data_IF_442109663910
#
_entry.id   IF_442109663910
#
_cell.length_a   1.000
_cell.length_b   1.000
_cell.length_c   1.000
_cell.angle_alpha   90.00
_cell.angle_beta   90.00
_cell.angle_gamma   90.00
#
_symmetry.space_group_name_H-M   'P 1'
#
loop_
_entity.id
_entity.type
_entity.pdbx_description
1 polymer ?
#
# COMPACT_ATOMS: atom_id res chain seq x y z
N UNK A 1 -6.05 -10.12 -19.00
CA UNK A 1 -6.32 -9.00 -20.08
C UNK A 1 -5.41 -8.22 -20.01
N UNK A 2 -5.29 -7.76 -21.09
CA UNK A 2 -4.23 -6.24 -21.16
C UNK A 2 -4.87 -5.09 -20.68
N UNK A 3 -4.22 -4.47 -19.66
CA UNK A 3 -4.32 -3.14 -19.25
C UNK A 3 -5.38 -2.10 -20.35
N UNK A 4 -4.53 -1.91 -21.63
CA UNK A 4 -5.03 -0.91 -22.42
C UNK A 4 -6.36 -1.02 -23.30
N UNK A 5 -6.17 -2.38 -23.30
CA UNK A 5 -7.65 -3.13 -23.73
C UNK A 5 -8.88 -3.13 -22.59
N UNK A 6 -9.13 -2.61 -21.35
CA UNK A 6 -10.01 -2.51 -19.78
C UNK A 6 -9.67 -0.94 -20.40
N UNK A 7 -9.07 0.14 -20.60
CA UNK A 7 -9.16 1.06 -20.75
C UNK A 7 -9.82 1.14 -21.76
N UNK A 8 -9.52 0.84 -23.44
CA UNK A 8 -10.14 1.38 -24.33
C UNK A 8 -11.67 0.93 -24.49
N UNK A 9 -12.02 -0.20 -23.35
CA UNK A 9 -13.43 -0.76 -23.11
C UNK A 9 -14.58 0.32 -22.58
N UNK A 10 -13.92 1.34 -21.36
CA UNK A 10 -14.32 2.07 -20.57
C UNK A 10 -13.81 2.98 -20.75
N UNK A 11 -14.09 4.17 -21.57
CA UNK A 11 -13.13 5.16 -21.66
C UNK A 11 -13.93 6.24 -21.47
N UNK A 12 -14.64 5.91 -21.02
CA UNK A 12 -15.22 7.58 -19.82
C UNK A 12 -15.70 7.28 -18.57
N UNK A 13 -15.63 5.90 -18.45
CA UNK A 13 -15.59 5.64 -16.59
C UNK A 13 -14.29 5.46 -16.08
N UNK A 14 -13.51 4.84 -16.97
CA UNK A 14 -11.89 4.55 -16.07
C UNK A 14 -11.24 5.95 -16.59
N UNK A 15 -10.44 6.46 -15.89
CA UNK A 15 -9.93 7.94 -16.04
C UNK A 15 -7.75 7.47 -16.07
N UNK A 16 -7.64 7.05 -15.47
CA UNK A 16 -6.45 6.54 -14.69
C UNK A 16 -6.13 4.99 -14.62
N UNK A 17 -5.28 4.10 -14.90
CA UNK A 17 -4.70 3.32 -13.99
C UNK A 17 -3.41 3.23 -13.18
N UNK A 18 -2.88 2.94 -12.40
CA UNK A 18 -1.27 2.86 -11.72
C UNK A 18 -1.68 1.81 -11.20
N UNK A 19 -0.07 0.79 -11.12
CA UNK A 19 0.29 -0.21 -10.60
C UNK A 19 0.98 0.51 -9.16
N UNK A 20 0.68 -0.54 -8.62
CA UNK A 20 0.68 -0.29 -7.11
C UNK A 20 1.16 -1.38 -6.01
N UNK A 21 0.95 -1.65 -4.67
CA UNK A 21 1.34 -2.95 -3.97
C UNK A 21 3.10 -2.74 -3.78
N UNK A 22 3.06 -4.14 -3.44
CA UNK A 22 4.78 -4.50 -3.58
C UNK A 22 5.60 -4.47 -4.91
N UNK A 23 5.01 -4.28 -5.85
CA UNK A 23 5.69 -4.42 -7.17
C UNK A 23 5.92 -2.98 -7.87
N UNK A 24 5.70 -1.95 -6.80
CA UNK A 24 6.79 -0.52 -7.38
C UNK A 24 7.72 -0.70 -6.32
N UNK A 25 8.14 -1.23 -5.18
CA UNK A 25 8.54 -1.27 -3.94
C UNK A 25 9.92 -1.38 -4.50
N UNK A 26 10.94 -0.02 -4.36
CA UNK A 26 12.65 -0.38 -4.94
C UNK A 26 13.27 -1.44 -3.91
N UNK A 27 13.05 -1.84 -3.06
CA UNK A 27 13.28 -2.98 -2.21
C UNK A 27 12.74 -4.40 -2.50
N UNK A 28 11.73 -4.41 -3.45
CA UNK A 28 11.33 -5.75 -3.75
C UNK A 28 11.61 -6.22 -4.97
N UNK A 29 12.70 -7.35 -4.98
CA UNK A 29 12.90 -7.55 -6.48
C UNK A 29 11.69 -8.77 -7.36
N UNK A 30 11.29 -8.93 -6.70
CA UNK A 30 10.16 -10.19 -7.17
C UNK A 30 9.05 -9.37 -6.40
N UNK A 31 7.48 -9.19 -7.08
CA UNK A 31 6.35 -9.38 -6.87
C UNK A 31 5.68 -10.81 -7.71
N UNK A 32 4.83 -11.42 -6.99
CA UNK A 32 4.59 -12.70 -7.71
C UNK A 32 2.81 -11.94 -8.43
N UNK A 33 2.03 -10.96 -7.82
CA UNK A 33 0.70 -10.38 -7.82
C UNK A 33 1.48 -8.74 -7.96
N UNK A 34 0.48 -8.12 -9.25
CA UNK A 34 0.56 -6.59 -9.66
C UNK A 34 -1.01 -6.21 -8.90
N UNK A 35 -0.63 -5.02 -7.86
CA UNK A 35 -2.05 -4.39 -8.06
C UNK A 35 -2.19 -3.40 -8.65
N UNK A 36 -3.39 -3.29 -8.44
CA UNK A 36 -3.66 -1.36 -9.23
C UNK A 36 -4.76 -0.62 -8.61
N UNK A 37 -4.00 0.40 -8.66
CA UNK A 37 -5.50 1.49 -8.14
C UNK A 37 -5.78 2.48 -9.31
N UNK A 38 -7.24 1.84 -10.02
CA UNK A 38 -8.28 2.03 -11.07
C UNK A 38 -9.23 3.40 -10.43
N UNK A 39 -8.87 4.81 -11.28
CA UNK A 39 -9.65 5.59 -10.63
C UNK A 39 -10.77 6.04 -12.09
N UNK A 40 -11.87 5.96 -11.77
CA UNK A 40 -13.16 6.35 -12.42
C UNK A 40 -13.68 6.86 -11.70
N UNK A 41 -14.83 7.51 -13.05
CA UNK A 41 -15.73 8.52 -12.50
C UNK A 41 -16.87 8.69 -11.30
N UNK A 42 -16.95 7.51 -11.54
CA UNK A 42 -18.05 7.21 -10.29
C UNK A 42 -18.18 5.51 -9.64
N UNK A 43 -18.41 5.10 -8.96
CA UNK A 43 -18.72 4.11 -7.90
C UNK A 43 -19.87 3.44 -8.21
N UNK A 44 -20.96 4.39 -8.20
CA UNK A 44 -22.73 4.05 -8.61
C UNK A 44 -22.89 3.96 -9.68
N UNK A 45 -22.14 3.03 -10.77
CA UNK A 45 -22.38 3.05 -12.47
C UNK A 45 -22.32 1.74 -12.73
N UNK A 46 -23.32 1.32 -13.54
CA UNK A 46 -23.93 -0.17 -13.45
C UNK A 46 -22.27 -1.07 -14.49
N UNK A 47 -21.30 -0.41 -14.65
CA UNK A 47 -20.61 -0.92 -15.04
C UNK A 47 -19.75 -1.31 -14.54
N UNK A 48 -19.77 -1.53 -12.90
CA UNK A 48 -18.92 -1.77 -12.15
C UNK A 48 -19.02 -3.41 -12.01
N UNK A 49 -20.49 -3.96 -11.89
CA UNK A 49 -20.16 -5.50 -12.18
C UNK A 49 -19.79 -6.03 -12.87
N UNK A 50 -19.85 -5.59 -14.38
CA UNK A 50 -18.93 -6.14 -15.65
C UNK A 50 -17.60 -5.91 -15.38
N UNK A 51 -17.32 -5.01 -14.85
CA UNK A 51 -15.83 -4.40 -14.69
C UNK A 51 -15.09 -5.77 -13.58
N UNK A 52 -15.58 -6.13 -12.64
CA UNK A 52 -14.90 -7.08 -11.64
C UNK A 52 -15.61 -8.55 -12.43
N UNK A 53 -15.81 -9.03 -13.74
CA UNK A 53 -16.03 -9.91 -13.91
C UNK A 53 -14.77 -10.15 -14.89
N UNK A 54 -14.40 -8.50 -15.42
CA UNK A 54 -13.29 -8.35 -16.37
C UNK A 54 -11.86 -8.02 -15.89
N UNK A 55 -11.94 -7.69 -14.63
CA UNK A 55 -10.91 -7.02 -14.11
C UNK A 55 -9.60 -8.34 -14.79
N UNK A 56 -8.37 -7.42 -14.66
CA UNK A 56 -7.20 -7.65 -14.58
C UNK A 56 -6.87 -8.87 -13.39
N UNK A 57 -5.92 -9.50 -13.01
CA UNK A 57 -5.56 -10.62 -12.11
C UNK A 57 -4.56 -10.09 -11.01
N UNK A 58 -4.75 -9.97 -9.88
CA UNK A 58 -4.39 -8.94 -9.52
C UNK A 58 -5.32 -8.19 -8.33
N UNK A 59 -5.02 -7.62 -7.08
CA UNK A 59 -5.71 -6.76 -6.17
C UNK A 59 -5.95 -5.48 -6.88
N UNK A 60 -7.25 -5.17 -7.10
CA UNK A 60 -7.82 -3.70 -7.60
C UNK A 60 -8.83 -2.94 -7.12
N UNK A 61 -7.60 -1.78 -6.85
CA UNK A 61 -8.58 -0.66 -6.00
C UNK A 61 -9.19 0.39 -6.84
N UNK A 62 -10.63 0.39 -6.54
CA UNK A 62 -11.42 1.62 -7.10
C UNK A 62 -11.57 2.53 -6.66
N UNK A 63 -11.15 3.82 -7.05
CA UNK A 63 -11.39 5.09 -6.33
C UNK A 63 -12.09 6.31 -7.22
N UNK A 64 -13.03 6.75 -6.84
CA UNK A 64 -13.79 7.73 -7.85
C UNK A 64 -13.27 9.05 -7.58
N UNK A 65 -12.78 9.62 -8.51
CA UNK A 65 -12.41 10.66 -8.87
C UNK A 65 -11.99 12.03 -7.91
N UNK A 66 -13.56 11.80 -7.35
CA UNK A 66 -14.17 12.75 -6.62
C UNK A 66 -14.05 12.34 -4.96
N UNK A 67 -13.21 11.10 -4.73
CA UNK A 67 -12.97 10.92 -3.70
C UNK A 67 -11.37 11.05 -3.45
N UNK A 68 -11.66 12.06 -2.06
CA UNK A 68 -10.52 12.92 -1.45
C UNK A 68 -9.67 11.74 -0.79
N UNK A 69 -10.31 10.54 -0.19
CA UNK A 69 -9.78 9.23 0.49
C UNK A 69 -9.42 8.12 0.07
N UNK A 70 -7.92 7.85 -0.40
CA UNK A 70 -7.61 6.80 -0.38
C UNK A 70 -7.13 5.89 0.70
N UNK A 71 -8.59 4.57 0.54
CA UNK A 71 -8.12 3.65 1.50
C UNK A 71 -7.04 2.29 1.19
N UNK A 72 -6.41 1.73 1.98
CA UNK A 72 -6.17 1.81 3.57
C UNK A 72 -4.92 2.73 3.53
N UNK A 73 -4.74 3.63 4.51
CA UNK A 73 -3.43 4.62 4.93
C UNK A 73 -2.13 3.75 5.41
N UNK A 74 -2.35 2.67 5.42
CA UNK A 74 -1.31 1.74 6.25
C UNK A 74 -0.27 1.50 4.91
N UNK A 75 -1.12 1.53 3.25
CA UNK A 75 -0.29 1.44 1.86
C UNK A 75 0.44 2.93 1.84
N UNK A 76 0.02 3.50 1.99
CA UNK A 76 0.36 5.06 1.97
C UNK A 76 2.32 5.44 1.66
N UNK A 77 2.97 4.52 2.30
CA UNK A 77 4.10 4.59 1.83
C UNK A 77 4.53 4.59 0.38
N UNK A 78 3.76 3.61 -0.28
CA UNK A 78 3.56 3.10 -1.76
C UNK A 78 3.53 3.99 -2.82
N UNK A 79 2.73 4.70 -2.27
CA UNK A 79 2.24 6.03 -3.31
C UNK A 79 3.39 6.77 -4.10
N UNK A 80 4.34 7.03 -3.34
CA UNK A 80 5.42 7.75 -4.08
C UNK A 80 6.07 6.85 -5.49
N UNK A 81 5.95 5.36 -5.28
CA UNK A 81 6.39 4.88 -5.78
C UNK A 81 5.46 3.95 -7.44
N UNK A 82 4.25 4.76 -7.25
CA UNK A 82 3.21 4.01 -7.99
C UNK A 82 3.48 4.60 -9.11
N UNK A 83 3.42 3.72 -10.43
CA UNK A 83 3.50 4.22 -11.75
C UNK A 83 2.20 4.41 -12.55
N UNK A 84 2.10 5.37 -12.94
CA UNK A 84 0.65 5.70 -14.15
C UNK A 84 1.08 4.86 -15.39
N UNK A 85 -0.08 3.68 -15.74
CA UNK A 85 0.80 2.54 -16.60
C UNK A 85 -0.55 3.34 -17.63
N UNK A 86 -2.02 4.18 -17.51
CA UNK A 86 -2.39 4.77 -18.91
C UNK A 86 -3.70 5.90 -18.17
N UNK A 87 -4.00 6.36 -19.03
CA UNK A 87 -5.05 7.17 -19.02
C UNK A 87 -4.69 8.44 -18.44
N UNK A 88 -5.00 9.92 -17.60
CA UNK A 88 -4.30 10.84 -17.32
C UNK A 88 -4.32 10.73 -16.03
N UNK A 89 -2.90 11.87 -15.56
CA UNK A 89 -2.26 11.98 -13.91
C UNK A 89 -3.84 12.41 -13.36
N UNK A 90 -4.06 11.55 -12.33
CA UNK A 90 -4.72 12.01 -11.67
C UNK A 90 -4.40 12.88 -10.34
N UNK A 91 -4.58 14.17 -9.66
CA UNK A 91 -4.43 14.49 -8.58
C UNK A 91 -4.69 13.62 -7.64
N UNK A 92 -3.65 13.11 -7.11
CA UNK A 92 -3.80 12.07 -6.01
C UNK A 92 -3.53 13.28 -4.64
N UNK A 93 -4.66 12.69 -3.42
CA UNK A 93 -4.24 13.33 -2.44
C UNK A 93 -2.44 12.72 -1.95
N UNK A 94 -1.72 14.32 -1.62
CA UNK A 94 -0.39 14.00 -1.12
C UNK A 94 -0.65 13.54 0.29
N UNK A 95 -0.62 12.33 0.67
CA UNK A 95 -0.52 11.84 1.43
C UNK A 95 1.20 11.23 2.42
N UNK A 96 1.26 12.74 2.69
CA UNK A 96 2.71 11.77 2.89
C UNK A 96 3.07 11.72 4.17
N UNK A 97 3.31 10.82 4.62
CA UNK A 97 3.61 10.09 5.68
C UNK A 97 3.90 10.66 6.87
N UNK A 98 5.35 11.13 6.51
CA UNK A 98 6.01 11.86 7.19
C UNK A 98 5.13 13.36 7.91
N UNK A 99 4.61 14.12 7.02
CA UNK A 99 3.67 15.12 7.49
C UNK A 99 2.42 14.64 8.19
N UNK A 100 2.01 13.92 8.37
CA UNK A 100 1.25 12.84 9.00
C UNK A 100 1.43 11.72 10.09
N UNK A 101 2.73 11.69 10.98
CA UNK A 101 2.91 11.35 11.21
C UNK A 101 2.31 10.11 12.37
N UNK A 102 2.32 11.12 13.10
CA UNK A 102 1.08 10.72 14.48
C UNK A 102 -0.13 9.44 13.83
N UNK A 103 -1.04 10.14 13.32
CA UNK A 103 -1.85 9.50 12.34
C UNK A 103 -1.47 8.43 11.90
N UNK A 104 -0.28 8.15 11.17
CA UNK A 104 0.17 7.14 10.16
C UNK A 104 0.70 5.93 11.45
N UNK A 105 1.63 6.94 12.19
CA UNK A 105 2.18 5.37 13.53
C UNK A 105 0.46 4.94 14.29
N UNK A 106 -0.57 5.82 14.55
CA UNK A 106 -1.56 5.15 15.37
C UNK A 106 -2.16 3.70 14.34
N UNK A 107 -2.38 4.55 13.01
CA UNK A 107 -2.80 3.43 12.03
C UNK A 107 -2.10 2.22 11.45
N UNK A 108 -0.88 2.14 11.87
CA UNK A 108 0.46 0.79 11.74
C UNK A 108 -0.04 0.49 13.18
N UNK A 109 -0.17 1.00 13.99
CA UNK A 109 -0.17 0.07 15.41
C UNK A 109 -1.44 -0.50 15.44
N UNK A 110 -3.16 0.09 15.00
CA UNK A 110 -3.87 -0.32 15.22
C UNK A 110 -3.62 -1.53 14.26
N UNK A 111 -3.43 -1.44 13.31
CA UNK A 111 -3.66 -2.45 12.29
C UNK A 111 -2.81 -3.72 12.55
N UNK A 112 -1.65 -4.06 13.07
CA UNK A 112 -0.36 -4.80 13.72
C UNK A 112 -1.33 -5.21 15.08
N UNK A 113 -1.98 -4.59 15.73
CA UNK A 113 -2.29 -5.54 16.85
C UNK A 113 -4.01 -5.73 16.57
N UNK A 114 -4.90 -5.38 15.90
CA UNK A 114 -6.27 -5.76 15.75
C UNK A 114 -6.23 -6.89 14.80
N UNK A 115 -5.31 -7.35 14.12
CA UNK A 115 -5.41 -8.42 13.67
C UNK A 115 -4.18 -9.64 14.05
N UNK A 116 -4.47 -10.53 14.78
CA UNK A 116 -3.46 -11.27 15.34
C UNK A 116 -3.97 -12.83 14.77
N UNK A 117 -4.61 -13.05 14.17
CA UNK A 117 -5.12 -14.20 13.80
C UNK A 117 -4.68 -14.03 12.22
N UNK A 118 -5.45 -13.09 11.51
CA UNK A 118 -5.20 -13.06 9.75
C UNK A 118 -3.95 -12.90 9.28
N UNK A 119 -3.11 -13.56 8.37
CA UNK A 119 -2.35 -13.46 7.59
C UNK A 119 -0.99 -11.99 8.21
N UNK A 120 -0.95 -12.45 9.29
CA UNK A 120 0.26 -12.11 10.40
C UNK A 120 1.41 -11.41 9.75
N UNK A 121 2.32 -12.34 8.60
CA UNK A 121 3.36 -12.03 8.40
C UNK A 121 3.20 -10.68 7.03
N UNK A 122 2.17 -10.28 6.52
CA UNK A 122 1.68 -9.49 5.94
C UNK A 122 1.52 -8.00 6.07
N UNK A 123 1.09 -8.25 7.16
CA UNK A 123 1.03 -6.88 8.71
C UNK A 123 2.18 -6.53 9.13
N UNK A 124 2.88 -7.80 9.21
CA UNK A 124 4.05 -7.10 9.82
C UNK A 124 5.53 -6.56 8.75
N UNK A 125 4.97 -7.00 7.72
CA UNK A 125 6.31 -6.66 6.54
C UNK A 125 5.85 -5.38 6.55
N UNK A 126 3.96 -5.24 6.03
CA UNK A 126 4.25 -3.43 6.24
C UNK A 126 4.54 -2.74 7.24
N UNK A 127 4.10 -3.30 8.82
CA UNK A 127 4.88 -2.42 10.00
C UNK A 127 6.27 -2.27 9.77
N UNK A 128 6.64 -3.65 9.96
CA UNK A 128 8.39 -3.14 9.53
C UNK A 128 9.02 -2.18 8.24
N UNK A 129 8.23 -1.98 7.29
CA UNK A 129 8.17 -1.27 6.02
C UNK A 129 7.76 0.16 6.73
N UNK A 130 7.04 0.37 7.33
CA UNK A 130 6.93 1.55 8.16
C UNK A 130 8.28 2.06 8.76
N UNK A 131 8.03 1.22 10.08
CA UNK A 131 9.25 1.80 11.19
C UNK A 131 10.73 1.88 10.54
N UNK A 132 10.55 1.36 9.24
CA UNK A 132 12.63 1.85 9.01
C UNK A 132 12.13 2.73 7.46
N UNK A 133 11.25 3.34 7.80
CA UNK A 133 10.87 4.60 6.67
C UNK A 133 10.97 5.60 8.27
N UNK A 134 10.36 5.58 9.00
CA UNK A 134 10.48 6.81 9.83
C UNK A 134 11.80 6.87 10.82
N UNK A 135 12.90 5.26 11.27
CA UNK A 135 14.11 5.14 11.43
C UNK A 135 14.89 5.85 10.24
N UNK A 136 15.15 5.88 9.33
CA UNK A 136 15.85 6.43 8.50
C UNK A 136 15.53 8.14 7.69
N UNK A 137 14.05 8.53 8.28
CA UNK A 137 13.57 10.11 7.69
C UNK A 137 13.03 10.20 6.42
N UNK A 138 13.32 8.63 5.73
CA UNK A 138 12.24 9.27 4.10
C UNK A 138 12.09 7.69 3.48
N UNK A 139 11.65 7.69 2.50
CA UNK A 139 11.25 6.81 1.33
C UNK A 139 12.48 5.53 0.74
N UNK A 140 13.65 5.47 1.87
CA UNK A 140 14.39 4.38 1.47
C UNK A 140 14.66 3.27 2.41
N UNK A 141 15.01 2.00 2.39
CA UNK A 141 15.49 1.56 3.36
C UNK A 141 17.25 1.12 3.27
N UNK A 142 17.54 0.52 4.00
CA UNK A 142 19.29 0.59 3.94
C UNK A 142 19.58 -1.55 3.14
N UNK A 143 20.16 -1.66 2.50
CA UNK A 143 20.39 -3.27 2.33
C UNK A 143 20.00 -3.83 3.51
N UNK A 144 20.84 -3.93 4.34
CA UNK A 144 20.17 -4.63 5.86
C UNK A 144 18.87 -4.95 5.45
N UNK A 145 18.33 -3.43 6.43
CA UNK A 145 16.67 -3.30 5.95
C UNK A 145 15.85 -3.96 5.12
N UNK A 146 16.38 -4.19 3.80
CA UNK A 146 15.54 -4.61 2.77
C UNK A 146 15.67 -6.05 2.71
N UNK A 147 17.09 -6.69 3.15
CA UNK A 147 16.62 -7.99 3.87
C UNK A 147 15.66 -8.56 4.44
N UNK A 148 15.79 -7.77 5.86
CA UNK A 148 14.92 -7.79 6.91
C UNK A 148 13.14 -7.83 6.66
N UNK A 149 13.04 -7.05 5.77
CA UNK A 149 11.49 -6.29 5.01
C UNK A 149 11.10 -7.78 3.82
N UNK A 150 11.98 -8.72 3.29
CA UNK A 150 12.15 -9.60 1.88
C UNK A 150 11.66 -10.57 3.29
N UNK A 151 12.81 -11.15 4.58
CA UNK A 151 12.05 -12.17 5.14
C UNK A 151 11.19 -12.52 5.43
N UNK A 152 10.78 -10.90 6.24
CA UNK A 152 9.25 -10.86 6.93
C UNK A 152 8.07 -11.14 5.75
N UNK A 153 8.44 -10.78 4.81
CA UNK A 153 7.15 -11.22 3.18
C UNK A 153 7.25 -12.47 3.12
N UNK A 154 8.02 -13.19 3.30
CA UNK A 154 8.70 -14.71 2.95
C UNK A 154 8.24 -15.15 3.81
N UNK A 155 7.71 -15.00 4.92
CA UNK A 155 7.16 -15.44 6.15
C UNK A 155 8.75 -16.55 7.08
N UNK A 156 9.67 -15.52 7.09
CA UNK A 156 10.98 -16.00 7.41
C UNK A 156 10.97 -15.38 8.80
N UNK A 157 10.19 -14.51 9.34
CA UNK A 157 10.80 -13.64 10.45
C UNK A 157 11.27 -14.20 11.24
N UNK A 158 12.87 -13.69 12.15
CA UNK A 158 13.41 -14.42 13.19
C UNK A 158 12.64 -13.18 14.62
N UNK A 159 12.83 -14.43 15.56
CA UNK A 159 12.59 -13.81 16.73
C UNK A 159 13.05 -12.39 17.18
N UNK A 160 14.63 -12.23 17.05
CA UNK A 160 15.17 -10.96 17.07
C UNK A 160 13.94 -10.03 16.07
N UNK A 161 13.78 -10.02 15.27
CA UNK A 161 13.15 -9.17 14.04
C UNK A 161 11.62 -9.01 14.95
N UNK A 162 11.13 -10.23 14.75
CA UNK A 162 10.19 -9.99 15.84
C UNK A 162 10.05 -9.29 17.25
N UNK A 163 10.85 -9.18 17.92
CA UNK A 163 10.99 -8.21 19.25
C UNK A 163 11.87 -6.72 19.06
N UNK A 164 12.48 -6.72 18.23
CA UNK A 164 11.90 -5.50 17.55
C UNK A 164 10.90 -4.70 16.99
N UNK A 165 10.26 -5.09 16.13
CA UNK A 165 8.68 -4.92 15.55
C UNK A 165 8.15 -4.23 16.83
N UNK A 166 7.88 -5.34 18.22
CA UNK A 166 7.13 -4.98 19.37
C UNK A 166 7.75 -3.91 20.16
N UNK A 167 9.06 -3.92 20.31
CA UNK A 167 9.44 -2.67 20.86
C UNK A 167 9.07 -1.28 20.62
N UNK A 168 9.64 -1.27 18.87
CA UNK A 168 9.25 -0.16 18.15
C UNK A 168 7.53 0.12 18.37
N UNK A 169 6.72 -0.94 18.24
CA UNK A 169 5.14 -0.38 18.38
C UNK A 169 5.07 0.30 20.02
N UNK A 170 5.75 -0.17 20.92
CA UNK A 170 5.49 0.17 22.32
C UNK A 170 5.80 1.60 22.54
N UNK A 171 7.42 1.68 22.05
CA UNK A 171 7.73 3.17 21.85
C UNK A 171 6.67 4.04 21.09
N UNK A 172 6.29 4.08 19.91
CA UNK A 172 5.26 4.61 18.98
C UNK A 172 3.71 4.76 19.73
N UNK A 173 3.67 3.92 20.76
CA UNK A 173 2.67 3.92 21.72
C UNK A 173 2.59 5.06 22.84
N UNK A 174 3.53 4.79 23.13
CA UNK A 174 4.28 5.71 24.38
C UNK A 174 4.40 6.91 23.73
N UNK A 175 4.70 7.42 22.89
CA UNK A 175 4.98 8.69 21.79
C UNK A 175 3.36 9.17 21.89
N UNK A 176 2.22 8.67 21.50
CA UNK A 176 0.83 9.00 21.21
C UNK A 176 0.42 9.60 22.15
N UNK A 177 0.81 8.76 23.13
CA UNK A 177 0.14 9.05 24.39
C UNK A 177 0.97 10.65 25.54
N UNK A 178 1.41 10.75 24.54
CA UNK A 178 2.02 12.48 25.31
C UNK A 178 1.38 13.16 24.72
#
# INVERSE_FOLDING_TARGET
MNIEHILKKYPQWIKAIYKTGSSVLPWIDKSNDIDYVIFVSSLDDSRLYQFYEERPKGECWLVAINSTIRNPRLYSYERPFEQLLCGEEMPTERYDIFENEKEYKACVIQRALGRPYDNTYKCWYHTLTAIYLFDNGGYFLTEEQKANVVLCKNKQMTVELHNFIQTRLKEWQEELCQ
#
